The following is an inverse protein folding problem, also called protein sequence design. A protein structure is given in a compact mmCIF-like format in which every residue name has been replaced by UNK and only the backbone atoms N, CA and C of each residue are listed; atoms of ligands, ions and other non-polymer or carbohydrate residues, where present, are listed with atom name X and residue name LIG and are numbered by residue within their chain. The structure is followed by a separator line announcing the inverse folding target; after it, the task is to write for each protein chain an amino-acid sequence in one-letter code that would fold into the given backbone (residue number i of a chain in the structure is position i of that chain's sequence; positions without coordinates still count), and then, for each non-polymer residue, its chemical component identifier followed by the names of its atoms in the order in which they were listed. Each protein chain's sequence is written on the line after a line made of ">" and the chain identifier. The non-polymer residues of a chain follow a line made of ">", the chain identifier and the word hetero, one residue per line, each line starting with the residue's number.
data_IF_497691072734
#
_entry.id   IF_497691072734
#
_cell.length_a   1.000
_cell.length_b   1.000
_cell.length_c   1.000
_cell.angle_alpha   90.00
_cell.angle_beta   90.00
_cell.angle_gamma   90.00
#
_symmetry.space_group_name_H-M   'P 1'
#
loop_
_entity.id
_entity.type
_entity.pdbx_description
1 polymer ?
#
# COMPACT_ATOMS: atom_id res chain seq x y z
N UNK A 1 22.59 -69.58 -17.32
CA UNK A 1 22.49 -68.24 -17.79
C UNK A 1 23.36 -67.48 -16.73
N UNK A 2 24.43 -66.83 -17.22
CA UNK A 2 25.17 -65.47 -16.31
C UNK A 2 24.09 -64.71 -16.17
N UNK A 3 24.50 -64.08 -14.79
CA UNK A 3 23.27 -63.24 -14.21
C UNK A 3 23.47 -61.49 -14.98
N UNK A 4 22.49 -60.91 -14.99
CA UNK A 4 22.44 -59.57 -16.16
C UNK A 4 23.73 -58.46 -15.97
N UNK A 5 24.51 -58.70 -14.53
CA UNK A 5 25.52 -58.40 -14.15
C UNK A 5 27.07 -58.64 -15.14
N UNK A 6 27.24 -59.96 -15.01
CA UNK A 6 27.81 -60.35 -15.69
C UNK A 6 27.82 -60.34 -17.36
N UNK A 7 26.55 -60.17 -17.62
CA UNK A 7 26.31 -59.82 -19.31
C UNK A 7 26.56 -58.24 -19.51
N UNK A 8 26.40 -57.61 -18.61
CA UNK A 8 26.36 -56.37 -18.85
C UNK A 8 28.48 -56.08 -18.50
N UNK A 9 29.23 -56.80 -17.77
CA UNK A 9 30.42 -56.90 -17.81
C UNK A 9 31.19 -57.48 -18.81
N UNK A 10 30.76 -57.90 -19.73
CA UNK A 10 31.00 -59.09 -21.02
C UNK A 10 31.70 -58.07 -21.93
N UNK A 11 33.05 -58.66 -22.70
CA UNK A 11 34.22 -57.59 -23.31
C UNK A 11 32.61 -56.89 -24.85
N UNK A 12 31.99 -58.40 -25.32
CA UNK A 12 31.28 -57.75 -26.44
C UNK A 12 30.24 -55.86 -26.06
N UNK A 13 29.46 -56.49 -24.65
CA UNK A 13 28.99 -55.30 -23.96
C UNK A 13 29.54 -54.17 -23.90
N UNK A 14 31.11 -54.60 -23.53
CA UNK A 14 31.80 -53.00 -23.50
C UNK A 14 32.42 -52.69 -24.86
N UNK A 15 32.45 -53.13 -25.96
CA UNK A 15 32.72 -52.84 -27.21
C UNK A 15 31.20 -52.20 -27.32
N UNK A 16 30.18 -52.42 -27.34
CA UNK A 16 29.37 -51.94 -28.24
C UNK A 16 28.89 -50.38 -27.56
N UNK A 17 29.05 -50.64 -25.64
CA UNK A 17 29.16 -48.95 -25.14
C UNK A 17 30.12 -48.26 -25.36
N UNK A 18 31.44 -48.43 -26.25
CA UNK A 18 32.22 -47.77 -26.76
C UNK A 18 31.89 -47.42 -27.79
N UNK A 19 31.56 -48.00 -28.36
CA UNK A 19 30.93 -47.67 -30.20
C UNK A 19 29.54 -46.92 -29.99
N UNK A 20 28.77 -47.08 -28.95
CA UNK A 20 27.78 -45.84 -28.69
C UNK A 20 28.47 -44.25 -28.53
N UNK A 21 29.09 -44.71 -27.57
CA UNK A 21 30.00 -43.03 -26.73
C UNK A 21 31.02 -42.25 -28.30
N UNK A 22 31.04 -43.20 -29.23
CA UNK A 22 31.32 -42.61 -30.20
C UNK A 22 30.72 -42.07 -30.80
N UNK A 23 29.56 -42.67 -31.51
CA UNK A 23 28.64 -42.29 -31.91
C UNK A 23 27.69 -40.97 -31.36
N UNK A 24 28.59 -40.47 -29.95
CA UNK A 24 27.84 -39.39 -29.46
C UNK A 24 26.42 -39.99 -28.75
N UNK A 25 25.54 -41.17 -28.60
CA UNK A 25 24.42 -41.72 -28.33
C UNK A 25 24.88 -41.47 -26.67
N UNK A 26 23.99 -40.61 -25.81
CA UNK A 26 24.91 -40.53 -24.57
C UNK A 26 24.52 -41.83 -23.90
N UNK A 27 25.97 -42.25 -22.82
CA UNK A 27 25.77 -43.76 -22.35
C UNK A 27 25.13 -43.21 -20.92
N UNK A 28 24.50 -44.75 -20.12
CA UNK A 28 24.10 -44.72 -19.08
C UNK A 28 25.11 -44.40 -18.16
N UNK A 29 26.44 -44.75 -18.15
CA UNK A 29 27.58 -44.69 -17.69
C UNK A 29 28.17 -42.85 -17.26
N UNK A 30 27.55 -41.95 -18.06
CA UNK A 30 27.65 -40.17 -18.02
C UNK A 30 27.53 -40.44 -16.40
N UNK A 31 28.46 -39.54 -15.48
CA UNK A 31 28.30 -39.54 -14.12
C UNK A 31 27.97 -37.53 -13.88
N UNK A 32 27.20 -37.69 -13.10
CA UNK A 32 27.02 -35.82 -13.04
C UNK A 32 28.36 -35.29 -12.31
N UNK A 33 28.85 -34.21 -13.08
CA UNK A 33 30.10 -33.58 -12.76
C UNK A 33 29.46 -33.26 -11.11
N UNK A 34 31.33 -33.32 -10.31
CA UNK A 34 30.91 -32.91 -8.96
C UNK A 34 30.41 -31.19 -9.08
N UNK A 35 31.09 -30.07 -9.81
CA UNK A 35 31.16 -29.08 -9.61
C UNK A 35 30.56 -28.69 -10.69
N UNK A 36 29.29 -27.82 -10.63
CA UNK A 36 28.49 -27.76 -12.08
C UNK A 36 29.40 -26.43 -12.64
N UNK A 37 30.18 -25.69 -12.17
CA UNK A 37 31.00 -24.94 -13.46
C UNK A 37 31.87 -25.44 -14.06
N UNK A 38 32.41 -26.77 -13.80
CA UNK A 38 32.57 -27.51 -15.29
C UNK A 38 32.70 -27.48 -16.50
N UNK A 39 30.96 -27.37 -16.10
CA UNK A 39 29.83 -27.39 -17.20
C UNK A 39 29.94 -26.56 -18.27
N UNK A 40 30.26 -26.22 -19.27
CA UNK A 40 29.86 -24.89 -20.36
C UNK A 40 28.65 -24.61 -21.07
N UNK A 41 28.30 -26.27 -21.55
CA UNK A 41 27.21 -26.65 -22.20
C UNK A 41 25.95 -26.49 -21.32
N UNK A 42 24.95 -25.65 -21.80
CA UNK A 42 23.48 -25.29 -20.81
C UNK A 42 22.77 -26.72 -21.40
N UNK A 43 22.24 -27.19 -22.82
CA UNK A 43 21.83 -28.46 -22.28
C UNK A 43 22.49 -29.45 -21.62
N UNK A 44 23.38 -29.48 -21.64
CA UNK A 44 23.93 -30.73 -19.85
C UNK A 44 23.21 -30.62 -18.75
N UNK A 45 23.63 -29.04 -18.42
CA UNK A 45 23.35 -28.43 -17.05
C UNK A 45 21.59 -28.61 -16.66
N UNK A 46 20.95 -28.47 -17.96
CA UNK A 46 19.55 -28.89 -17.59
C UNK A 46 19.34 -30.12 -17.40
N UNK A 47 19.81 -30.94 -18.76
CA UNK A 47 20.17 -32.41 -18.51
C UNK A 47 19.98 -33.12 -16.84
N UNK A 48 21.42 -32.23 -15.96
CA UNK A 48 21.88 -32.84 -14.88
C UNK A 48 20.93 -32.20 -13.98
N UNK A 49 20.09 -30.90 -14.23
CA UNK A 49 19.51 -30.17 -12.86
C UNK A 49 18.00 -31.09 -13.06
N UNK A 50 17.49 -31.64 -14.75
CA UNK A 50 16.10 -32.91 -14.51
C UNK A 50 16.66 -34.06 -13.93
N UNK A 51 17.77 -34.63 -13.54
CA UNK A 51 18.02 -36.16 -13.12
C UNK A 51 18.31 -35.21 -11.31
N UNK A 52 18.92 -34.50 -10.84
CA UNK A 52 18.42 -34.42 -9.89
C UNK A 52 17.00 -34.44 -9.35
N UNK A 53 16.22 -33.53 -9.55
CA UNK A 53 14.60 -33.50 -9.36
C UNK A 53 13.81 -34.78 -9.53
N UNK A 54 14.49 -35.88 -10.80
CA UNK A 54 14.28 -37.22 -10.52
C UNK A 54 14.76 -38.05 -8.93
N UNK A 55 15.75 -37.80 -9.16
CA UNK A 55 16.68 -38.16 -7.74
C UNK A 55 16.01 -37.80 -6.12
N UNK A 56 15.61 -35.89 -6.56
CA UNK A 56 15.11 -35.71 -5.35
C UNK A 56 13.37 -36.58 -4.91
N UNK A 57 12.47 -36.13 -6.03
CA UNK A 57 11.49 -37.21 -6.27
C UNK A 57 11.63 -38.77 -5.45
N UNK A 58 12.41 -39.70 -5.80
CA UNK A 58 12.62 -40.80 -5.52
C UNK A 58 12.77 -41.13 -3.94
N UNK A 59 13.79 -39.99 -3.69
CA UNK A 59 14.07 -39.93 -2.07
C UNK A 59 13.00 -39.62 -1.31
N UNK A 60 12.04 -38.47 -1.54
CA UNK A 60 10.82 -38.08 -1.24
C UNK A 60 9.85 -38.93 -1.06
N UNK A 61 9.58 -40.10 -1.83
CA UNK A 61 9.11 -40.87 -1.92
C UNK A 61 9.24 -41.87 -0.79
N UNK A 62 10.39 -42.24 -1.04
CA UNK A 62 11.15 -43.23 -0.05
C UNK A 62 11.07 -42.96 1.43
N UNK A 63 11.05 -41.50 1.85
CA UNK A 63 10.77 -41.20 3.23
C UNK A 63 9.62 -41.45 3.58
N UNK A 64 8.49 -41.62 2.75
CA UNK A 64 6.65 -42.13 3.36
C UNK A 64 7.08 -43.65 3.61
N UNK A 65 7.59 -44.24 3.41
CA UNK A 65 7.98 -45.25 3.72
C UNK A 65 7.63 -45.64 5.24
N UNK A 66 7.03 -46.37 5.47
CA UNK A 66 6.36 -46.69 7.33
C UNK A 66 7.06 -47.76 7.87
N UNK A 67 7.98 -48.28 7.00
CA UNK A 67 8.83 -49.52 7.41
C UNK A 67 10.22 -49.18 7.77
N UNK A 68 10.76 -47.90 7.44
CA UNK A 68 11.84 -47.26 7.23
C UNK A 68 12.04 -46.58 8.89
N UNK A 69 13.40 -46.84 9.44
CA UNK A 69 14.07 -46.31 10.84
C UNK A 69 14.23 -44.83 10.78
N UNK A 70 13.84 -44.19 12.05
CA UNK A 70 14.43 -42.72 12.44
C UNK A 70 15.32 -42.44 11.93
N UNK A 71 16.64 -43.15 12.18
CA UNK A 71 17.89 -43.06 11.54
C UNK A 71 17.65 -42.42 10.23
N UNK A 72 17.53 -43.73 9.13
CA UNK A 72 17.23 -43.99 8.28
C UNK A 72 16.64 -42.69 7.51
N UNK A 73 15.41 -42.14 7.99
CA UNK A 73 14.33 -40.79 7.75
C UNK A 73 15.12 -40.14 7.91
N UNK A 74 16.10 -39.39 8.93
CA UNK A 74 17.13 -38.21 8.71
C UNK A 74 18.37 -38.46 7.51
N UNK A 75 18.83 -39.75 7.74
CA UNK A 75 19.98 -39.50 6.20
C UNK A 75 19.22 -39.17 5.14
N UNK A 76 17.98 -40.00 4.89
CA UNK A 76 17.16 -39.41 3.48
C UNK A 76 17.59 -37.83 3.55
N UNK A 77 16.90 -37.64 4.50
CA UNK A 77 16.34 -35.89 4.69
C UNK A 77 17.86 -35.10 4.22
N UNK A 78 18.69 -35.41 5.17
CA UNK A 78 20.37 -34.73 4.80
C UNK A 78 20.59 -35.05 3.22
N UNK A 79 20.47 -36.21 3.03
CA UNK A 79 20.70 -36.83 1.15
C UNK A 79 20.12 -35.98 0.29
N UNK A 80 18.17 -35.40 0.46
CA UNK A 80 17.41 -34.28 -0.20
C UNK A 80 17.82 -33.20 -0.39
N UNK A 81 18.23 -32.81 1.27
CA UNK A 81 18.98 -31.52 1.66
C UNK A 81 20.45 -31.04 0.96
N UNK A 82 21.33 -32.22 0.24
CA UNK A 82 22.38 -32.33 -0.17
C UNK A 82 22.26 -31.87 -1.67
N UNK A 83 21.39 -32.64 -2.05
CA UNK A 83 20.45 -32.48 -3.51
C UNK A 83 19.89 -31.52 -4.14
N UNK A 84 19.47 -30.82 -2.92
CA UNK A 84 18.55 -29.13 -2.80
C UNK A 84 19.61 -27.96 -3.09
N UNK A 85 20.72 -28.31 -2.41
CA UNK A 85 22.05 -27.47 -2.85
C UNK A 85 22.67 -27.65 -4.18
N UNK A 86 22.68 -28.92 -4.71
CA UNK A 86 23.42 -29.40 -5.69
C UNK A 86 22.88 -28.74 -6.84
N UNK A 87 21.45 -29.04 -6.56
CA UNK A 87 20.32 -28.59 -7.75
C UNK A 87 20.42 -26.41 -7.69
N UNK A 88 20.73 -26.46 -6.78
CA UNK A 88 20.61 -24.76 -6.27
C UNK A 88 22.08 -23.84 -7.16
N UNK A 89 22.62 -25.14 -6.80
CA UNK A 89 24.54 -24.69 -7.87
C UNK A 89 23.87 -25.33 -9.10
N UNK A 90 23.97 -25.80 -9.74
CA UNK A 90 22.88 -25.72 -11.68
C UNK A 90 22.13 -25.28 -11.77
N UNK A 91 21.24 -24.55 -11.13
CA UNK A 91 20.15 -23.47 -11.01
C UNK A 91 21.02 -22.16 -11.61
N UNK A 92 22.38 -22.12 -10.66
CA UNK A 92 23.06 -20.72 -10.84
C UNK A 92 23.88 -20.74 -11.79
N UNK A 93 24.35 -22.10 -12.46
CA UNK A 93 25.21 -22.13 -13.64
C UNK A 93 24.15 -22.28 -14.98
N UNK A 94 23.23 -22.40 -14.82
CA UNK A 94 22.30 -22.26 -16.07
C UNK A 94 22.64 -21.03 -16.15
N UNK A 95 21.82 -20.19 -15.09
CA UNK A 95 22.02 -18.31 -15.32
C UNK A 95 22.77 -17.83 -15.58
N UNK A 96 24.12 -18.19 -15.02
CA UNK A 96 25.35 -17.98 -15.56
C UNK A 96 26.07 -18.15 -16.99
N UNK A 97 25.21 -19.17 -17.55
CA UNK A 97 25.14 -19.47 -19.14
C UNK A 97 24.25 -19.01 -20.07
N UNK A 98 23.47 -17.65 -19.28
CA UNK A 98 22.40 -17.30 -19.95
C UNK A 98 21.42 -18.01 -20.32
N UNK A 99 20.70 -18.97 -19.82
CA UNK A 99 19.31 -19.98 -19.88
C UNK A 99 18.64 -19.46 -18.87
N UNK A 100 17.80 -20.04 -18.96
CA UNK A 100 16.11 -20.06 -18.05
C UNK A 100 16.34 -19.92 -16.33
N UNK A 101 15.93 -19.13 -16.28
CA UNK A 101 16.30 -18.80 -14.36
C UNK A 101 14.51 -19.34 -13.82
N UNK A 102 15.35 -20.52 -13.37
CA UNK A 102 14.82 -21.45 -12.85
C UNK A 102 14.31 -21.48 -10.93
N UNK A 103 15.30 -20.13 -10.50
CA UNK A 103 14.82 -20.24 -9.12
C UNK A 103 13.91 -19.34 -8.82
N UNK A 104 12.73 -18.33 -9.62
CA UNK A 104 12.06 -17.49 -9.41
C UNK A 104 10.81 -18.82 -9.92
N UNK A 105 10.23 -19.49 -10.68
CA UNK A 105 9.52 -20.47 -11.13
C UNK A 105 9.80 -21.86 -9.61
N UNK A 106 10.87 -22.02 -9.55
CA UNK A 106 10.50 -23.41 -8.84
C UNK A 106 10.88 -23.55 -6.94
N UNK A 107 10.40 -22.24 -6.67
CA UNK A 107 10.48 -21.92 -5.11
C UNK A 107 8.79 -22.58 -4.99
N UNK A 108 7.86 -22.48 -5.41
CA UNK A 108 6.27 -23.09 -5.53
C UNK A 108 6.18 -24.27 -5.34
N UNK A 109 6.63 -24.94 -6.33
CA UNK A 109 6.78 -26.69 -6.37
C UNK A 109 6.87 -27.67 -5.77
N UNK A 110 7.69 -27.24 -4.93
CA UNK A 110 8.63 -27.79 -3.97
C UNK A 110 8.46 -27.24 -2.10
N UNK A 111 7.89 -26.42 -1.69
CA UNK A 111 7.56 -25.75 -0.76
C UNK A 111 6.71 -26.31 -0.02
N UNK A 112 5.38 -26.59 -0.60
CA UNK A 112 4.65 -28.04 -0.60
C UNK A 112 4.72 -29.40 0.59
N UNK A 113 6.07 -29.44 -0.02
CA UNK A 113 6.42 -31.04 0.81
C UNK A 113 7.77 -30.48 2.01
N UNK A 114 8.15 -29.56 1.69
CA UNK A 114 9.30 -29.85 2.62
C UNK A 114 9.02 -28.14 4.11
N UNK A 115 8.98 -28.58 5.15
CA UNK A 115 8.38 -27.52 6.21
C UNK A 115 9.93 -27.11 6.29
N UNK A 116 10.42 -25.86 6.77
CA UNK A 116 11.37 -25.76 7.36
C UNK A 116 11.73 -25.37 8.89
N UNK A 117 12.30 -25.65 9.61
CA UNK A 117 12.09 -25.55 10.95
C UNK A 117 12.59 -24.09 11.50
N UNK A 118 11.72 -23.29 12.25
CA UNK A 118 11.97 -22.15 12.75
C UNK A 118 13.43 -22.22 13.46
N UNK A 119 14.35 -20.96 12.97
CA UNK A 119 16.30 -20.20 13.08
C UNK A 119 16.75 -21.39 12.07
N UNK A 120 16.40 -22.23 11.90
CA UNK A 120 17.10 -23.17 10.37
C UNK A 120 16.56 -22.74 9.44
N UNK A 121 17.47 -21.62 8.85
CA UNK A 121 17.27 -21.38 7.35
C UNK A 121 18.30 -22.51 6.34
N UNK A 122 17.39 -22.75 5.91
CA UNK A 122 18.17 -23.45 4.71
C UNK A 122 17.98 -25.02 4.44
N UNK A 123 17.92 -25.33 5.61
CA UNK A 123 17.69 -26.79 6.21
C UNK A 123 16.07 -27.30 5.96
N UNK A 124 15.85 -28.39 5.56
CA UNK A 124 14.27 -28.64 5.04
C UNK A 124 13.46 -29.80 5.61
N UNK A 125 12.46 -30.00 6.03
CA UNK A 125 12.13 -31.57 6.38
C UNK A 125 11.19 -31.75 5.63
N UNK A 126 10.89 -33.10 5.13
CA UNK A 126 10.59 -33.58 3.65
C UNK A 126 9.72 -35.06 4.47
N UNK A 127 8.41 -34.97 4.45
CA UNK A 127 7.08 -35.94 4.85
C UNK A 127 7.80 -36.54 6.58
N UNK A 128 7.76 -37.97 6.28
CA UNK A 128 7.82 -38.38 7.71
C UNK A 128 9.24 -37.87 8.32
N UNK A 129 9.62 -37.39 7.74
CA UNK A 129 11.09 -36.15 8.47
C UNK A 129 10.53 -35.31 9.42
N UNK A 130 9.21 -34.70 9.18
CA UNK A 130 8.74 -33.48 9.67
C UNK A 130 7.90 -34.30 11.66
N UNK A 131 8.23 -35.61 11.12
CA UNK A 131 7.24 -36.42 12.89
C UNK A 131 8.67 -37.00 13.45
N UNK A 132 9.29 -36.52 13.31
CA UNK A 132 10.56 -37.57 14.36
C UNK A 132 10.69 -36.61 15.28
N UNK A 133 11.04 -37.33 16.67
CA UNK A 133 11.18 -37.07 17.70
C UNK A 133 11.73 -35.61 18.19
N UNK A 134 11.86 -34.24 18.41
CA UNK A 134 12.02 -33.11 18.51
C UNK A 134 11.86 -32.12 17.42
N UNK A 135 11.93 -32.65 15.95
CA UNK A 135 11.51 -32.10 14.31
C UNK A 135 9.89 -32.04 14.76
N UNK A 136 9.17 -32.46 15.21
CA UNK A 136 7.86 -32.68 15.31
C UNK A 136 7.55 -31.39 17.02
N UNK A 137 8.26 -31.53 17.75
CA UNK A 137 8.34 -30.41 18.79
C UNK A 137 8.17 -29.48 18.37
N UNK A 138 9.51 -28.74 17.69
CA UNK A 138 9.51 -27.43 16.82
C UNK A 138 8.78 -27.08 16.20
N UNK A 139 8.08 -27.86 15.15
CA UNK A 139 6.74 -27.24 13.86
C UNK A 139 5.23 -27.34 14.90
N UNK A 140 5.10 -28.26 16.35
CA UNK A 140 3.97 -27.52 16.72
C UNK A 140 4.31 -26.58 17.34
N UNK A 141 5.15 -26.31 18.54
CA UNK A 141 5.85 -25.29 19.23
C UNK A 141 5.49 -23.72 18.23
N UNK A 142 6.06 -23.61 16.93
CA UNK A 142 6.17 -22.45 16.30
C UNK A 142 5.07 -22.72 15.54
N UNK A 143 3.85 -23.53 14.85
CA UNK A 143 2.18 -23.24 14.51
C UNK A 143 1.77 -22.95 15.90
N UNK A 144 1.53 -23.22 17.24
CA UNK A 144 1.05 -22.62 18.11
C UNK A 144 1.54 -21.43 18.39
N UNK A 145 2.68 -20.69 18.38
CA UNK A 145 3.29 -19.44 18.58
C UNK A 145 2.84 -18.32 17.00
N UNK A 146 3.24 -19.21 16.09
CA UNK A 146 1.96 -18.54 15.08
C UNK A 146 0.49 -17.90 15.36
N UNK A 147 -0.13 -18.99 15.94
CA UNK A 147 -1.89 -18.78 16.11
C UNK A 147 -1.66 -18.13 17.32
N UNK A 148 -1.20 -17.91 18.11
CA UNK A 148 -0.77 -17.06 19.15
C UNK A 148 -0.76 -15.60 18.67
N UNK A 149 0.69 -15.31 17.99
CA UNK A 149 0.58 -14.12 17.49
C UNK A 149 -0.84 -13.73 16.10
N UNK A 150 -1.21 -14.80 15.47
CA UNK A 150 -2.53 -14.17 14.71
C UNK A 150 -3.37 -14.13 15.36
N UNK A 151 -3.68 -14.59 16.85
CA UNK A 151 -4.58 -14.30 17.75
C UNK A 151 -4.50 -12.71 18.39
N UNK A 152 -3.08 -12.56 18.50
CA UNK A 152 -2.57 -11.01 19.20
C UNK A 152 -2.94 -10.04 18.06
N UNK A 153 -2.47 -10.37 16.66
CA UNK A 153 -3.05 -9.41 15.48
C UNK A 153 -4.51 -9.10 15.59
N UNK A 154 -5.18 -10.17 15.83
CA UNK A 154 -6.89 -9.80 15.69
C UNK A 154 -7.13 -8.62 16.75
N UNK A 155 -6.12 -8.54 17.86
CA UNK A 155 -6.51 -8.32 19.09
C UNK A 155 -5.61 -7.22 19.33
N UNK A 156 -4.74 -6.74 18.33
CA UNK A 156 -3.38 -5.40 17.90
C UNK A 156 -4.14 -4.24 17.56
N UNK A 157 -5.59 -4.18 17.35
CA UNK A 157 -6.01 -3.00 16.96
C UNK A 157 -6.86 -2.47 17.95
N UNK A 158 -6.07 -1.86 18.89
CA UNK A 158 -6.54 -1.25 20.53
C UNK A 158 -7.74 -0.03 20.16
N UNK A 159 -7.78 0.31 18.77
CA UNK A 159 -8.81 1.48 18.21
C UNK A 159 -9.78 0.51 17.38
N UNK A 160 -10.00 -0.66 17.54
CA UNK A 160 -11.35 -1.50 16.58
C UNK A 160 -12.40 -0.96 17.49
N UNK A 161 -12.56 -0.64 18.59
CA UNK A 161 -13.60 -0.15 19.53
C UNK A 161 -13.86 1.12 18.83
N UNK A 162 -13.23 2.13 18.54
CA UNK A 162 -13.59 3.20 18.07
C UNK A 162 -13.92 3.40 16.43
N UNK A 163 -13.01 2.37 16.13
CA UNK A 163 -13.71 2.57 14.70
C UNK A 163 -14.72 2.12 13.68
N UNK A 164 -15.78 1.78 14.14
CA UNK A 164 -17.56 1.33 13.95
C UNK A 164 -18.33 2.11 14.96
N UNK A 165 -17.70 3.47 15.51
CA UNK A 165 -19.02 3.69 16.44
C UNK A 165 -20.09 4.65 15.87
N UNK A 166 -21.35 3.63 16.48
CA UNK A 166 -22.39 4.73 15.43
C UNK A 166 -22.60 6.47 16.39
N UNK A 167 -23.62 7.15 15.23
CA UNK A 167 -23.80 8.52 15.13
C UNK A 167 -24.28 9.61 16.91
N UNK A 168 -24.80 8.30 17.66
CA UNK A 168 -24.85 8.48 19.02
C UNK A 168 -23.39 8.76 19.69
N UNK A 169 -22.41 8.39 19.34
CA UNK A 169 -21.37 8.52 20.22
C UNK A 169 -20.32 9.88 19.80
N UNK A 170 -20.79 10.25 18.62
CA UNK A 170 -20.48 11.80 17.69
C UNK A 170 -21.44 12.75 18.12
N UNK A 171 -22.47 13.09 19.20
CA UNK A 171 -23.32 13.72 19.52
C UNK A 171 -24.71 13.86 18.90
N UNK A 172 -24.24 13.41 17.62
CA UNK A 172 -24.87 13.73 16.38
C UNK A 172 -26.94 13.32 16.72
N UNK A 173 -27.00 13.01 17.83
CA UNK A 173 -28.54 12.24 18.25
C UNK A 173 -28.97 12.65 19.40
N UNK A 174 -28.35 13.75 20.17
CA UNK A 174 -28.42 14.65 21.14
C UNK A 174 -29.51 15.83 20.70
N UNK A 175 -29.38 16.25 19.80
CA UNK A 175 -30.48 17.30 19.19
C UNK A 175 -32.04 16.81 18.72
N UNK A 176 -32.20 15.63 19.31
CA UNK A 176 -33.17 14.39 18.26
C UNK A 176 -33.73 13.93 19.72
N UNK A 177 -35.34 14.36 19.53
CA UNK A 177 -36.02 13.68 20.33
C UNK A 177 -36.95 14.88 21.28
N UNK A 178 -37.12 14.82 22.47
CA UNK A 178 -37.82 15.20 23.23
C UNK A 178 -37.01 16.31 24.23
N UNK A 179 -36.41 16.08 24.61
CA UNK A 179 -34.75 15.91 25.32
C UNK A 179 -33.91 17.35 24.93
N UNK A 180 -33.68 16.61 23.68
CA UNK A 180 -33.03 17.53 22.30
C UNK A 180 -33.31 18.62 22.02
N UNK A 181 -34.76 18.56 21.86
CA UNK A 181 -36.09 20.02 21.54
C UNK A 181 -36.52 20.76 23.01
N UNK A 182 -36.09 20.42 23.68
CA UNK A 182 -36.03 21.55 25.58
C UNK A 182 -34.68 21.87 25.31
N UNK A 183 -33.41 21.47 24.87
CA UNK A 183 -32.33 22.16 25.10
C UNK A 183 -32.04 22.79 24.29
N UNK A 184 -32.75 22.89 22.84
CA UNK A 184 -32.47 23.24 21.68
C UNK A 184 -33.21 25.16 22.05
N UNK A 185 -35.24 24.20 22.55
CA UNK A 185 -35.60 25.56 22.99
C UNK A 185 -35.08 26.88 24.15
N UNK A 186 -34.37 26.04 25.05
CA UNK A 186 -33.54 26.71 26.28
C UNK A 186 -32.48 27.59 25.61
N UNK A 187 -31.34 26.92 24.61
CA UNK A 187 -30.16 27.74 24.00
C UNK A 187 -31.17 28.79 22.86
N UNK A 188 -32.22 28.77 22.48
CA UNK A 188 -32.59 29.55 22.06
C UNK A 188 -33.36 30.39 22.72
N UNK A 189 -33.81 30.45 23.71
CA UNK A 189 -34.33 31.60 24.53
C UNK A 189 -33.24 32.06 25.57
N UNK A 190 -32.05 31.49 25.85
CA UNK A 190 -30.67 31.99 26.63
C UNK A 190 -29.51 33.57 25.23
N UNK A 191 -30.05 32.95 23.90
CA UNK A 191 -28.95 33.61 22.41
C UNK A 191 -30.00 34.61 22.51
N UNK A 192 -31.29 34.71 22.80
CA UNK A 192 -32.22 36.03 22.47
C UNK A 192 -32.05 37.20 23.63
N UNK A 193 -31.86 36.39 24.98
CA UNK A 193 -31.68 37.35 26.22
C UNK A 193 -30.26 38.06 26.08
N UNK A 194 -29.01 37.12 25.82
CA UNK A 194 -27.92 37.46 25.72
C UNK A 194 -27.91 38.47 24.20
N UNK A 195 -28.57 38.60 23.49
CA UNK A 195 -28.77 39.74 22.11
C UNK A 195 -28.99 40.67 22.67
N UNK A 196 -30.49 40.57 23.50
CA UNK A 196 -30.94 42.04 24.25
C UNK A 196 -29.93 42.71 24.93
N UNK A 197 -29.35 41.40 25.99
CA UNK A 197 -28.46 42.44 27.13
C UNK A 197 -27.14 42.92 26.28
N UNK A 198 -26.20 42.37 25.08
CA UNK A 198 -25.21 42.68 24.44
C UNK A 198 -25.76 44.44 23.58
N UNK A 199 -27.20 43.98 23.16
CA UNK A 199 -27.16 45.73 22.74
C UNK A 199 -27.27 46.43 23.32
N UNK A 200 -28.15 46.41 24.89
CA UNK A 200 -28.02 47.19 26.08
C UNK A 200 -26.86 47.56 26.86
N UNK A 201 -25.93 46.44 26.48
CA UNK A 201 -24.76 47.06 26.52
C UNK A 201 -23.83 47.94 25.76
N UNK A 202 -24.13 47.56 24.87
CA UNK A 202 -24.24 48.43 23.33
C UNK A 202 -24.51 50.10 23.41
N UNK A 203 -25.69 49.80 23.81
CA UNK A 203 -26.38 51.62 23.99
C UNK A 203 -26.12 52.48 24.86
N UNK A 204 -25.70 51.66 26.17
CA UNK A 204 -25.18 51.97 27.38
C UNK A 204 -23.71 52.98 26.97
N UNK A 205 -23.13 51.96 26.13
CA UNK A 205 -21.98 52.44 25.64
C UNK A 205 -21.57 53.68 25.14
N UNK A 206 -22.48 54.07 23.67
CA UNK A 206 -23.08 54.59 23.10
C UNK A 206 -23.92 56.06 23.07
N UNK A 207 -23.92 56.15 24.70
CA UNK A 207 -25.27 57.01 25.04
C UNK A 207 -26.16 56.94 24.72
N UNK A 208 -26.71 55.91 24.56
CA UNK A 208 -28.10 55.94 23.77
C UNK A 208 -28.94 55.76 24.66
N UNK A 209 -30.62 56.13 24.37
CA UNK A 209 -31.63 55.37 25.52
C UNK A 209 -31.91 53.61 25.50
N UNK A 210 -32.13 53.03 26.90
CA UNK A 210 -31.84 51.67 26.35
C UNK A 210 -33.23 51.57 26.95
N UNK A 211 -34.47 52.01 25.62
CA UNK A 211 -35.74 51.75 25.60
C UNK A 211 -35.35 50.22 24.65
N UNK A 212 -36.42 49.24 24.95
CA UNK A 212 -36.72 48.05 24.39
C UNK A 212 -37.85 48.18 22.93
N UNK A 213 -37.75 49.51 22.33
CA UNK A 213 -37.85 50.05 20.69
C UNK A 213 -36.95 49.87 20.04
N UNK A 214 -35.68 49.92 20.79
CA UNK A 214 -34.50 49.96 19.68
C UNK A 214 -33.75 49.26 19.49
N UNK A 215 -33.63 48.18 20.31
CA UNK A 215 -33.39 46.83 20.31
C UNK A 215 -33.72 45.95 18.95
N UNK A 216 -32.90 46.08 17.71
CA UNK A 216 -33.07 44.86 16.54
C UNK A 216 -33.30 43.50 17.23
N UNK A 217 -34.39 43.17 16.29
CA UNK A 217 -35.18 41.31 16.39
C UNK A 217 -33.99 40.40 16.33
N UNK A 218 -34.24 39.62 16.68
CA UNK A 218 -32.93 38.71 17.12
C UNK A 218 -32.68 37.90 15.93
N UNK A 219 -31.43 37.76 14.99
CA UNK A 219 -31.27 37.23 13.88
C UNK A 219 -31.44 36.12 13.63
N UNK A 220 -32.88 35.45 12.89
CA UNK A 220 -33.23 34.29 12.43
C UNK A 220 -32.62 34.38 11.00
N UNK A 221 -31.94 33.20 10.64
CA UNK A 221 -31.18 32.84 9.28
C UNK A 221 -32.95 32.92 8.38
N UNK A 222 -33.51 33.68 7.96
CA UNK A 222 -34.64 33.29 7.40
C UNK A 222 -34.09 32.75 5.96
N UNK A 223 -34.78 31.50 5.44
CA UNK A 223 -34.44 30.61 4.00
C UNK A 223 -35.28 31.29 3.44
N UNK A 224 -35.44 32.67 3.48
CA UNK A 224 -35.96 33.31 1.97
C UNK A 224 -35.72 35.04 2.30
N UNK A 225 -35.34 35.84 1.44
CA UNK A 225 -35.30 36.97 1.45
C UNK A 225 -36.61 37.72 1.43
N UNK A 226 -36.89 38.95 2.18
CA UNK A 226 -38.28 39.63 1.79
C UNK A 226 -38.23 40.50 0.56
N UNK A 227 -39.56 40.15 -0.42
CA UNK A 227 -39.95 41.03 -1.04
C UNK A 227 -40.47 42.30 -1.35
N UNK A 228 -39.96 43.75 -1.14
CA UNK A 228 -41.16 44.03 -1.37
C UNK A 228 -42.57 44.52 -1.66
N UNK A 229 -43.33 45.26 -1.27
CA UNK A 229 -45.09 45.65 -1.35
C UNK A 229 -45.50 45.91 -2.83
N UNK A 230 -46.33 45.59 -3.36
CA UNK A 230 -46.94 45.99 -4.78
C UNK A 230 -47.75 47.30 -4.72
N UNK A 231 -47.36 47.73 -5.80
CA UNK A 231 -48.11 49.05 -6.24
C UNK A 231 -49.20 48.70 -7.36
N UNK A 232 -50.51 48.78 -7.33
CA UNK A 232 -51.62 48.16 -7.82
C UNK A 232 -52.40 49.57 -8.69
N UNK A 233 -53.05 49.68 -10.08
CA UNK A 233 -53.52 48.68 -10.12
C UNK A 233 -53.37 48.73 -11.51
N UNK A 234 -53.51 47.35 -12.20
CA UNK A 234 -54.82 47.63 -13.71
C UNK A 234 -55.01 46.51 -14.33
N UNK A 235 -55.94 45.90 -14.98
CA UNK A 235 -56.92 44.67 -15.56
C UNK A 235 -55.81 43.26 -15.31
N UNK A 236 -57.15 42.66 -15.04
CA UNK A 236 -57.96 41.30 -14.77
C UNK A 236 -57.28 40.56 -16.18
N UNK A 237 -57.12 39.14 -16.56
CA UNK A 237 -57.30 37.81 -15.77
C UNK A 237 -56.72 36.67 -16.28
N UNK A 238 -57.10 35.03 -15.97
CA UNK A 238 -58.28 34.68 -15.19
C UNK A 238 -57.27 33.95 -14.02
N UNK A 239 -58.31 32.59 -13.73
CA UNK A 239 -57.96 31.41 -13.60
C UNK A 239 -58.54 29.67 -14.14
N UNK A 240 -58.50 28.83 -14.04
CA UNK A 240 -58.49 27.83 -12.85
C UNK A 240 -57.56 26.39 -12.79
N UNK A 241 -56.73 26.57 -11.81
CA UNK A 241 -56.82 25.53 -11.22
C UNK A 241 -56.09 23.91 -10.82
N UNK A 242 -55.71 23.66 -9.54
CA UNK A 242 -56.03 22.58 -8.84
C UNK A 242 -54.78 21.13 -8.92
N UNK A 243 -54.55 20.66 -8.41
CA UNK A 243 -54.16 19.68 -6.95
C UNK A 243 -52.68 18.46 -7.49
N UNK A 244 -52.12 17.96 -6.24
CA UNK A 244 -51.80 17.61 -6.70
C UNK A 244 -50.35 16.56 -6.49
N UNK A 245 -49.71 16.55 -5.47
CA UNK A 245 -49.04 15.64 -4.52
C UNK A 245 -49.57 14.57 -4.89
N UNK A 246 -48.43 13.03 -4.97
CA UNK A 246 -47.49 12.82 -3.93
C UNK A 246 -46.16 12.43 -4.37
N UNK A 247 -45.17 11.95 -3.53
CA UNK A 247 -44.56 11.04 -2.66
C UNK A 247 -43.64 9.92 -3.78
N UNK A 248 -42.62 10.30 -3.80
CA UNK A 248 -41.18 8.31 -3.22
C UNK A 248 -41.76 7.36 -3.48
N UNK A 249 -40.56 6.70 -4.28
CA UNK A 249 -40.12 5.45 -3.34
C UNK A 249 -38.67 5.28 -4.62
N UNK A 250 -37.28 4.77 -4.00
CA UNK A 250 -36.20 3.70 -4.26
C UNK A 250 -36.22 2.06 -5.23
N UNK A 251 -35.47 2.60 -6.11
CA UNK A 251 -33.94 1.14 -5.92
C UNK A 251 -33.19 0.75 -7.02
N UNK A 252 -32.26 0.42 -6.54
CA UNK A 252 -31.38 0.12 -7.21
C UNK A 252 -31.57 -1.07 -8.49
N UNK A 253 -30.78 -0.42 -9.37
CA UNK A 253 -29.56 -1.76 -10.21
C UNK A 253 -29.18 -1.11 -11.65
N UNK A 254 -27.83 -1.29 -12.99
CA UNK A 254 -27.19 -1.99 -12.51
C UNK A 254 -26.43 -1.57 -13.04
N UNK A 255 -25.20 -2.59 -13.92
CA UNK A 255 -23.78 -1.77 -14.72
C UNK A 255 -23.92 -2.21 -15.85
N UNK A 256 -23.16 -1.62 -17.36
CA UNK A 256 -22.21 -1.82 -17.85
C UNK A 256 -21.30 -1.23 -19.10
N UNK A 257 -20.43 -0.28 -18.60
CA UNK A 257 -19.50 -0.04 -20.11
C UNK A 257 -19.74 1.24 -20.75
N UNK A 258 -18.96 1.97 -21.72
CA UNK A 258 -17.28 1.93 -21.98
C UNK A 258 -16.99 2.74 -22.65
N UNK A 259 -15.42 2.72 -22.64
CA UNK A 259 -14.32 3.65 -23.14
C UNK A 259 -14.21 4.52 -23.68
N UNK A 260 -12.89 4.95 -23.66
CA UNK A 260 -12.10 5.93 -24.74
C UNK A 260 -11.99 7.24 -24.78
N UNK A 261 -11.23 8.20 -24.33
CA UNK A 261 -9.99 9.13 -24.80
C UNK A 261 -10.05 10.63 -25.54
N UNK A 262 -9.89 11.28 -25.03
CA UNK A 262 -8.56 12.03 -25.40
C UNK A 262 -8.35 13.06 -26.54
N UNK A 263 -7.92 14.56 -26.19
CA UNK A 263 -7.63 15.32 -27.17
C UNK A 263 -7.98 15.55 -28.80
N UNK A 264 -8.46 16.87 -29.21
CA UNK A 264 -7.46 18.08 -29.85
C UNK A 264 -8.17 19.38 -29.85
N UNK A 265 -7.90 20.45 -30.02
CA UNK A 265 -6.93 21.09 -30.56
C UNK A 265 -7.17 22.01 -31.30
N UNK A 266 -6.80 23.30 -31.35
CA UNK A 266 -6.88 24.76 -32.50
C UNK A 266 -7.44 25.73 -31.93
N UNK A 267 -6.41 27.03 -31.12
CA UNK A 267 -5.94 27.47 -32.22
C UNK A 267 -7.42 28.92 -32.67
N UNK A 268 -7.08 29.76 -32.18
CA UNK A 268 -6.94 31.61 -32.62
C UNK A 268 -6.49 32.82 -31.95
N UNK A 269 -5.32 33.21 -32.21
CA UNK A 269 -5.83 34.99 -31.41
C UNK A 269 -5.77 35.79 -32.98
N UNK A 270 -6.03 37.16 -32.52
CA UNK A 270 -5.09 37.80 -31.81
C UNK A 270 -5.24 39.58 -30.92
N UNK A 271 -4.21 40.08 -30.64
CA UNK A 271 -4.29 41.58 -30.88
C UNK A 271 -4.78 42.28 -29.16
N UNK A 272 -3.64 42.93 -28.58
CA UNK A 272 -3.13 44.21 -28.46
C UNK A 272 -4.20 45.42 -27.29
N UNK A 273 -3.33 46.34 -27.08
CA UNK A 273 -3.44 47.39 -26.21
C UNK A 273 -4.08 47.29 -24.57
N UNK A 274 -3.49 47.42 -23.39
CA UNK A 274 -2.80 48.88 -23.02
C UNK A 274 -3.67 49.51 -22.15
N UNK A 275 -3.51 50.38 -21.06
CA UNK A 275 -2.29 51.08 -20.56
C UNK A 275 -2.52 51.51 -19.25
N UNK A 276 -1.43 51.63 -18.61
CA UNK A 276 -1.45 52.27 -17.45
C UNK A 276 -1.95 52.29 -15.85
N UNK A 277 -1.91 52.38 -14.82
CA UNK A 277 -0.85 53.38 -13.91
C UNK A 277 -0.56 53.04 -12.46
N UNK A 278 0.17 53.38 -12.17
CA UNK A 278 0.65 53.38 -10.49
C UNK A 278 0.12 54.37 -9.54
N UNK A 279 0.04 54.12 -8.24
CA UNK A 279 0.10 55.07 -7.50
C UNK A 279 0.52 54.68 -6.63
N UNK A 280 1.38 56.01 -5.70
CA UNK A 280 2.33 56.12 -4.53
C UNK A 280 1.67 56.79 -3.69
N UNK A 281 2.10 56.61 -2.31
CA UNK A 281 2.01 58.10 -1.04
C UNK A 281 2.06 57.50 0.31
N UNK A 282 2.65 57.99 1.04
CA UNK A 282 4.35 58.24 0.73
C UNK A 282 5.03 57.51 2.09
N UNK A 283 6.38 57.73 2.01
CA UNK A 283 7.48 57.63 3.36
C UNK A 283 7.06 59.26 4.51
N UNK A 284 7.06 59.25 5.24
CA UNK A 284 7.50 60.17 5.86
C UNK A 284 8.68 59.65 7.24
N UNK A 285 9.93 60.34 7.39
CA UNK A 285 11.02 59.95 8.24
C UNK A 285 11.41 60.88 9.09
N UNK A 286 12.00 59.61 10.27
CA UNK A 286 12.94 60.60 11.33
C UNK A 286 14.30 59.55 11.65
N UNK A 287 15.61 60.08 10.78
CA UNK A 287 16.56 59.40 11.51
C UNK A 287 17.36 60.69 12.78
N UNK A 288 18.35 60.68 13.77
CA UNK A 288 18.98 59.38 13.18
C UNK A 288 19.54 59.18 15.28
N UNK A 289 19.61 57.59 15.38
CA UNK A 289 20.72 57.46 16.11
C UNK A 289 20.89 56.07 16.65
N UNK A 290 21.84 55.60 17.02
CA UNK A 290 22.32 54.12 17.65
C UNK A 290 21.66 52.88 16.27
N UNK A 291 22.67 52.77 15.29
CA UNK A 291 22.77 51.18 15.26
C UNK A 291 22.62 50.09 15.91
N UNK A 292 23.52 50.28 16.98
CA UNK A 292 23.51 49.16 17.71
C UNK A 292 22.08 48.63 18.09
N UNK A 293 21.36 49.57 18.64
CA UNK A 293 19.76 48.95 18.30
C UNK A 293 19.45 48.07 17.71
N UNK A 294 19.29 48.34 16.25
CA UNK A 294 19.16 47.42 15.28
C UNK A 294 19.53 46.25 15.16
N UNK A 295 20.91 46.29 15.42
CA UNK A 295 22.25 45.17 15.49
C UNK A 295 21.25 44.16 16.46
N UNK A 296 21.01 44.54 17.71
CA UNK A 296 20.38 44.01 19.29
C UNK A 296 19.33 43.65 18.88
N UNK A 297 18.41 44.23 17.88
CA UNK A 297 16.93 43.17 18.04
C UNK A 297 17.29 42.44 17.17
N UNK A 298 18.05 42.44 16.14
CA UNK A 298 18.68 41.48 15.08
C UNK A 298 19.15 40.35 15.66
N UNK A 299 20.33 40.74 16.57
CA UNK A 299 20.58 39.47 17.01
C UNK A 299 19.84 38.63 18.20
N UNK A 300 18.83 39.47 18.79
CA UNK A 300 17.62 39.04 19.62
C UNK A 300 16.47 37.99 18.84
N UNK A 301 16.28 38.68 17.27
CA UNK A 301 15.42 37.76 17.18
C UNK A 301 15.79 36.30 16.13
N UNK A 302 17.42 36.12 15.61
CA UNK A 302 18.23 35.04 15.16
C UNK A 302 18.25 34.07 16.85
N UNK A 303 18.88 34.97 17.93
CA UNK A 303 18.82 34.12 18.75
C UNK A 303 17.67 33.18 19.56
N UNK A 304 16.44 34.15 19.06
CA UNK A 304 14.95 33.72 19.68
C UNK A 304 13.67 32.56 18.79
N UNK A 305 14.50 32.92 17.67
CA UNK A 305 13.84 31.86 16.84
C UNK A 305 14.37 30.88 16.47
N UNK A 306 14.17 29.26 16.74
CA UNK A 306 14.93 28.19 16.45
C UNK A 306 14.85 27.90 15.02
N UNK A 307 14.20 28.62 13.80
CA UNK A 307 14.04 27.95 12.34
C UNK A 307 15.22 29.84 12.00
N UNK A 308 15.83 29.48 10.66
CA UNK A 308 16.43 30.14 10.35
C UNK A 308 15.13 30.71 9.47
N UNK A 309 15.93 31.75 8.29
CA UNK A 309 14.76 32.50 7.70
C UNK A 309 15.11 31.52 6.10
N UNK A 310 16.31 30.93 5.95
CA UNK A 310 15.34 29.38 4.80
C UNK A 310 14.65 28.39 5.34
N UNK A 311 14.13 28.20 6.41
CA UNK A 311 13.27 27.34 7.08
C UNK A 311 11.69 27.65 7.13
N UNK A 312 11.93 29.02 6.67
CA UNK A 312 10.43 29.39 6.77
C UNK A 312 9.93 29.72 5.04
N UNK A 313 11.01 29.40 4.10
CA UNK A 313 10.47 29.42 2.67
C UNK A 313 9.73 27.71 2.18
N UNK A 314 8.48 28.27 1.66
CA UNK A 314 7.82 26.49 1.17
C UNK A 314 9.24 25.94 0.43
N UNK A 315 8.96 24.66 1.03
CA UNK A 315 9.79 23.76 0.10
C UNK A 315 9.88 23.96 -1.88
N UNK A 316 10.73 24.13 -2.15
CA UNK A 316 10.84 24.50 -3.42
C UNK A 316 9.82 22.96 -4.56
N UNK A 317 8.80 23.34 -4.78
CA UNK A 317 8.17 22.79 -5.77
C UNK A 317 8.48 22.34 -7.09
N UNK A 318 8.98 20.63 -7.72
CA UNK A 318 9.83 20.48 -8.92
C UNK A 318 9.46 21.00 -9.82
N UNK A 319 9.36 21.47 -11.04
CA UNK A 319 9.31 21.51 -12.30
C UNK A 319 8.65 20.55 -12.92
N UNK A 320 7.47 20.54 -14.05
CA UNK A 320 7.10 19.50 -14.29
C UNK A 320 7.96 18.69 -15.48
N UNK A 321 9.38 19.57 -15.86
CA UNK A 321 10.14 18.31 -16.48
C UNK A 321 11.31 17.62 -14.98
N UNK A 322 11.53 18.81 -14.01
CA UNK A 322 12.04 17.31 -12.86
C UNK A 322 11.12 16.17 -12.61
N UNK A 323 9.82 16.85 -12.11
CA UNK A 323 9.00 15.63 -12.08
C UNK A 323 9.26 14.59 -13.00
N UNK A 324 8.78 14.75 -14.57
CA UNK A 324 8.97 13.71 -15.56
C UNK A 324 10.33 12.93 -15.35
N UNK A 325 12.08 13.90 -14.97
CA UNK A 325 13.27 13.00 -14.62
C UNK A 325 12.83 12.16 -13.55
N UNK A 326 12.40 12.67 -12.41
CA UNK A 326 12.16 11.79 -11.29
C UNK A 326 11.48 10.54 -11.15
N UNK A 327 10.11 10.68 -11.85
CA UNK A 327 9.30 9.68 -12.10
C UNK A 327 9.92 8.41 -13.20
N UNK A 328 10.85 8.72 -14.40
CA UNK A 328 11.91 7.75 -14.73
C UNK A 328 12.73 7.26 -14.02
N UNK A 329 13.55 8.16 -13.26
CA UNK A 329 14.72 7.18 -12.35
C UNK A 329 13.83 6.31 -11.21
N UNK A 330 12.54 6.92 -10.64
CA UNK A 330 11.95 5.97 -9.54
C UNK A 330 11.81 4.64 -10.80
N UNK A 331 11.09 4.63 -11.35
CA UNK A 331 11.24 3.28 -12.94
C UNK A 331 12.25 2.83 -13.21
N UNK A 332 13.40 3.72 -13.39
CA UNK A 332 14.41 2.73 -13.30
C UNK A 332 15.14 1.86 -12.64
N UNK A 333 14.37 2.84 -11.19
CA UNK A 333 15.29 2.03 -9.82
C UNK A 333 14.25 0.75 -9.68
N UNK A 334 12.99 0.79 -9.78
CA UNK A 334 12.06 -0.21 -9.61
C UNK A 334 12.81 -1.33 -10.02
N UNK A 335 12.80 -1.32 -11.78
CA UNK A 335 12.89 -2.22 -12.64
C UNK A 335 14.60 -2.62 -12.08
N UNK A 336 15.62 -2.01 -11.79
CA UNK A 336 16.80 -2.68 -11.29
C UNK A 336 16.17 -3.18 -10.61
N UNK A 337 15.36 -3.12 -9.81
CA UNK A 337 15.51 -3.53 -7.60
C UNK A 337 14.55 -5.23 -8.37
N UNK A 338 13.78 -4.82 -9.39
CA UNK A 338 12.75 -6.39 -10.10
C UNK A 338 13.99 -7.44 -10.87
N UNK A 339 15.33 -6.58 -11.04
CA UNK A 339 15.76 -7.54 -11.99
C UNK A 339 17.18 -8.11 -11.27
N UNK A 340 18.03 -7.31 -10.30
CA UNK A 340 18.78 -7.43 -9.33
C UNK A 340 18.07 -8.37 -8.31
N UNK A 341 17.11 -8.14 -7.43
CA UNK A 341 16.52 -9.21 -6.42
C UNK A 341 16.64 -7.80 -5.20
#
# INVERSE_FOLDING_TARGET
>A
MARNEEKAQSMLYRFREAQAAELGISTKTDRRPRLASSCQDLRQCERWRGEILREISRKVSKIQDAGLTDYEVRDLNDEINKLLREKGHWETQIINLGGANYRRIGSSTFDGAGRSAPGQRGYKYFGRAKELPGVKELFEGVSKQQAEIEGLKKNEDPYSVFKNQGPSYFGDLDEYGAEGQQLLDYESTQQKEDWVDTFDSIAVLLGLPTDHSITPPFPIPHKNPPIPPPETPSHQSTSPSKRGRPKRKSAQTSAKSSLKNKKQATNEEPEHSAVHTSDQIPSDGLDPSNGAMKELTKAFLQASSVLEAEDIQPPPVPDSKQWEQLIMQLQKAALLKEYIG
#
